data_IF_081766066353
#
_entry.id   IF_081766066353
#
_cell.length_a   1.000
_cell.length_b   1.000
_cell.length_c   1.000
_cell.angle_alpha   90.00
_cell.angle_beta   90.00
_cell.angle_gamma   90.00
#
_symmetry.space_group_name_H-M   'P 1'
#
loop_
_entity.id
_entity.type
_entity.pdbx_description
1 polymer ?
#
# COMPACT_ATOMS: atom_id res chain seq x y z
N UNK A 1 -29.56 -54.80 25.00
CA UNK A 1 -28.99 -53.75 24.17
C UNK A 1 -28.22 -52.32 24.59
N UNK A 2 -26.67 -52.60 23.92
CA UNK A 2 -26.02 -51.49 24.67
C UNK A 2 -26.07 -50.22 23.85
N UNK A 3 -25.71 -49.43 24.07
CA UNK A 3 -26.01 -48.03 22.80
C UNK A 3 -24.14 -47.49 22.94
N UNK A 4 -23.81 -47.69 22.18
CA UNK A 4 -22.14 -47.29 21.53
C UNK A 4 -22.25 -45.93 21.58
N UNK A 5 -21.66 -45.20 22.61
CA UNK A 5 -21.18 -43.79 22.64
C UNK A 5 -20.44 -43.69 21.52
N UNK A 6 -20.31 -42.85 19.85
CA UNK A 6 -19.54 -42.62 19.27
C UNK A 6 -18.77 -41.31 20.37
N UNK A 7 -17.77 -41.17 20.08
CA UNK A 7 -17.13 -39.92 20.93
C UNK A 7 -16.37 -39.68 19.56
N UNK A 8 -17.26 -38.60 19.12
CA UNK A 8 -16.94 -37.50 18.14
C UNK A 8 -15.74 -36.83 18.95
N UNK A 9 -14.15 -37.54 18.51
CA UNK A 9 -13.11 -36.42 18.57
C UNK A 9 -13.11 -34.97 17.63
N UNK A 10 -13.55 -33.89 18.06
CA UNK A 10 -12.94 -32.57 17.05
C UNK A 10 -11.79 -32.47 17.41
N UNK A 11 -11.00 -32.74 15.90
CA UNK A 11 -9.68 -32.31 15.97
C UNK A 11 -10.24 -30.85 15.31
N UNK A 12 -9.63 -29.86 16.15
CA UNK A 12 -9.71 -28.35 15.99
C UNK A 12 -8.17 -28.48 15.73
N UNK A 13 -8.27 -28.35 14.19
CA UNK A 13 -6.75 -28.00 13.80
C UNK A 13 -6.31 -26.87 14.18
N UNK A 14 -6.16 -26.24 15.25
CA UNK A 14 -5.08 -25.25 15.26
C UNK A 14 -4.34 -24.81 13.94
N UNK A 15 -5.25 -23.65 12.82
CA UNK A 15 -4.14 -22.98 12.11
C UNK A 15 -3.50 -22.23 12.85
N UNK A 16 -2.43 -22.51 13.00
CA UNK A 16 -1.09 -21.48 12.91
C UNK A 16 -1.25 -20.77 12.25
N UNK A 17 -1.57 -19.71 12.49
CA UNK A 17 -1.17 -18.55 11.29
C UNK A 17 0.13 -18.31 11.33
N UNK A 18 0.73 -18.64 10.43
CA UNK A 18 2.20 -18.08 9.75
C UNK A 18 2.22 -16.57 9.62
N UNK A 19 2.90 -16.42 11.34
CA UNK A 19 3.02 -14.55 11.69
C UNK A 19 4.12 -14.56 10.83
N UNK A 20 3.83 -13.14 9.89
CA UNK A 20 4.81 -12.36 9.34
C UNK A 20 6.25 -12.25 9.46
N UNK A 21 7.63 -12.26 8.93
CA UNK A 21 9.04 -12.42 9.58
C UNK A 21 8.43 -10.83 9.62
N UNK A 22 7.99 -9.82 9.14
CA UNK A 22 7.94 -8.52 9.63
C UNK A 22 7.36 -7.72 10.47
N UNK A 23 7.75 -6.81 10.73
CA UNK A 23 7.12 -5.69 11.60
C UNK A 23 6.05 -5.28 10.93
N UNK A 24 6.28 -4.48 10.13
CA UNK A 24 5.06 -3.92 8.95
C UNK A 24 5.65 -4.69 8.16
N UNK A 25 4.38 -4.77 6.99
CA UNK A 25 3.83 -4.90 5.95
C UNK A 25 3.21 -3.22 4.98
N UNK A 26 4.37 -2.92 4.42
CA UNK A 26 3.90 -1.64 3.39
C UNK A 26 3.15 -1.86 2.32
N UNK A 27 1.89 -1.58 1.51
CA UNK A 27 1.03 -1.55 0.28
C UNK A 27 1.18 -0.71 -0.35
N UNK A 28 1.70 -0.65 -1.81
CA UNK A 28 1.84 0.66 -2.41
C UNK A 28 1.04 0.65 -3.92
N UNK A 29 0.81 1.46 -4.04
CA UNK A 29 0.00 1.39 -5.10
C UNK A 29 0.14 3.41 -5.79
N UNK A 30 -0.12 3.52 -7.19
CA UNK A 30 -0.15 4.31 -7.92
C UNK A 30 -1.41 4.62 -8.62
N UNK A 31 -1.90 5.55 -9.60
CA UNK A 31 -2.54 5.97 -10.01
C UNK A 31 -2.17 7.03 -11.16
N UNK A 32 -2.24 7.07 -12.35
CA UNK A 32 -1.53 7.78 -13.25
C UNK A 32 -2.99 7.95 -14.48
N UNK A 33 -2.97 9.29 -14.80
CA UNK A 33 -3.65 9.77 -15.32
C UNK A 33 -3.68 10.88 -16.70
N UNK A 34 -3.73 10.58 -18.02
CA UNK A 34 -3.39 11.65 -18.96
C UNK A 34 -4.95 12.18 -18.82
N UNK A 35 -4.13 14.19 -18.38
CA UNK A 35 -5.42 14.40 -19.19
C UNK A 35 -5.44 15.03 -20.55
N UNK A 36 -6.16 14.81 -21.07
CA UNK A 36 -6.72 14.86 -22.49
C UNK A 36 -6.78 16.62 -23.00
N UNK A 37 -7.50 17.24 -22.08
CA UNK A 37 -7.30 18.47 -22.14
C UNK A 37 -6.53 19.50 -21.53
N UNK A 38 -5.57 19.49 -20.82
CA UNK A 38 -4.32 19.83 -20.07
C UNK A 38 -3.24 19.18 -20.05
N UNK A 39 -2.33 18.92 -20.78
CA UNK A 39 -1.26 19.21 -20.93
C UNK A 39 -0.32 18.48 -19.75
N UNK A 40 -1.01 18.77 -18.64
CA UNK A 40 -0.53 17.81 -17.43
C UNK A 40 -0.83 16.39 -16.69
N UNK A 41 0.09 15.67 -16.41
CA UNK A 41 -0.91 14.28 -16.13
C UNK A 41 -0.97 14.14 -14.59
N UNK A 42 -2.02 13.80 -13.85
CA UNK A 42 -2.12 13.93 -13.09
C UNK A 42 -1.43 12.27 -12.31
N UNK A 43 -1.15 12.52 -11.52
CA UNK A 43 -0.73 11.64 -10.33
C UNK A 43 -1.01 11.51 -9.46
N UNK A 44 -1.20 10.03 -8.52
CA UNK A 44 -1.70 10.18 -7.09
C UNK A 44 -0.76 8.85 -6.46
N UNK A 45 -0.34 8.72 -5.46
CA UNK A 45 -0.16 7.44 -5.22
C UNK A 45 -0.80 7.35 -3.61
N UNK A 46 -1.38 6.17 -3.35
CA UNK A 46 -1.10 6.10 -1.62
C UNK A 46 -0.54 4.39 -1.27
N UNK A 47 -0.79 4.43 0.54
CA UNK A 47 -0.48 3.25 0.77
C UNK A 47 -0.73 2.81 2.25
N UNK A 48 -1.41 2.03 2.00
CA UNK A 48 -1.72 1.25 3.29
C UNK A 48 -0.68 0.74 4.55
N UNK A 49 0.05 0.71 6.03
CA UNK A 49 0.58 0.52 6.71
C UNK A 49 -0.13 -0.22 7.28
N UNK A 50 0.31 -2.10 7.35
CA UNK A 50 0.08 -3.14 8.54
C UNK A 50 0.81 -3.51 9.05
N UNK A 51 0.63 -3.97 10.43
CA UNK A 51 0.85 -4.85 11.43
C UNK A 51 0.47 -5.98 12.18
N UNK A 52 0.83 -7.01 12.29
CA UNK A 52 -0.47 -8.28 11.97
C UNK A 52 -1.50 -8.35 11.77
N UNK A 53 -1.66 -8.15 10.21
CA UNK A 53 -2.67 -8.11 9.51
C UNK A 53 -3.92 -7.10 10.08
N UNK A 54 -3.39 -6.33 10.83
CA UNK A 54 -4.52 -4.89 11.21
C UNK A 54 -4.04 -3.74 10.15
N UNK A 55 -4.93 -2.67 10.00
CA UNK A 55 -4.65 -1.61 9.16
C UNK A 55 -4.62 -0.77 10.17
N UNK A 56 -3.03 0.20 10.35
CA UNK A 56 -2.72 0.83 11.29
C UNK A 56 -2.83 2.41 10.50
N UNK A 57 -2.00 2.46 9.71
CA UNK A 57 -2.31 4.06 8.43
C UNK A 57 -2.87 3.60 7.52
N UNK A 58 -3.24 4.63 6.67
CA UNK A 58 -3.84 4.70 5.30
C UNK A 58 -2.92 6.24 5.00
N UNK A 59 -2.33 6.58 4.16
CA UNK A 59 -1.84 7.76 3.62
C UNK A 59 -1.84 8.04 2.11
N UNK A 60 -1.93 9.06 1.45
CA UNK A 60 -2.22 9.64 0.39
C UNK A 60 -1.62 10.61 0.00
N UNK A 61 -0.92 10.80 -1.40
CA UNK A 61 -0.51 11.90 -2.27
C UNK A 61 -0.87 12.20 -3.04
N UNK A 62 -1.18 13.43 -3.75
CA UNK A 62 -1.62 13.72 -4.82
C UNK A 62 -0.66 14.07 -5.87
N UNK A 63 0.60 15.04 -5.68
CA UNK A 63 1.50 15.00 -6.08
C UNK A 63 2.85 14.04 -6.15
N UNK A 64 3.34 13.51 -7.68
CA UNK A 64 4.34 12.67 -8.13
C UNK A 64 5.02 13.49 -8.44
N UNK A 65 4.69 14.69 -9.13
CA UNK A 65 5.80 15.24 -10.35
C UNK A 65 4.63 15.08 -11.67
N UNK A 66 5.51 14.69 -12.56
CA UNK A 66 5.39 14.39 -13.91
C UNK A 66 5.78 12.91 -14.25
N UNK A 67 5.38 12.23 -14.27
CA UNK A 67 6.00 10.99 -13.90
C UNK A 67 6.16 10.07 -15.52
N UNK A 68 5.10 10.61 -16.64
CA UNK A 68 5.34 10.34 -17.59
C UNK A 68 4.39 9.00 -17.87
N UNK A 69 4.09 7.92 -17.13
CA UNK A 69 3.66 7.14 -17.64
C UNK A 69 3.33 6.20 -16.23
N UNK A 70 2.82 4.86 -16.12
CA UNK A 70 2.18 4.05 -14.61
C UNK A 70 3.18 3.74 -14.00
N UNK A 71 3.98 3.38 -14.39
CA UNK A 71 5.25 2.32 -13.77
C UNK A 71 5.98 3.41 -13.21
N UNK A 72 6.25 4.51 -13.79
CA UNK A 72 6.64 5.74 -13.44
C UNK A 72 6.55 6.11 -12.37
N UNK A 73 5.12 6.41 -12.19
CA UNK A 73 4.32 6.68 -11.15
C UNK A 73 4.53 6.04 -9.59
N UNK A 74 4.62 4.20 -10.12
CA UNK A 74 4.84 3.60 -9.10
C UNK A 74 6.01 3.31 -8.58
N UNK A 75 6.97 3.87 -9.21
CA UNK A 75 8.27 3.66 -8.56
C UNK A 75 8.31 4.65 -7.89
N UNK A 76 7.82 5.56 -8.09
CA UNK A 76 7.74 7.47 -7.35
C UNK A 76 7.11 6.99 -5.98
N UNK A 77 5.71 6.50 -6.01
CA UNK A 77 4.90 6.16 -4.93
C UNK A 77 6.13 5.30 -3.86
N UNK A 78 6.99 4.30 -4.41
CA UNK A 78 8.17 3.24 -3.33
C UNK A 78 8.63 3.91 -3.04
N UNK A 79 9.51 5.09 -3.98
CA UNK A 79 10.40 6.12 -3.33
C UNK A 79 9.77 6.71 -1.77
N UNK A 80 8.34 7.81 -2.28
CA UNK A 80 7.57 7.96 -1.25
C UNK A 80 7.48 7.48 0.13
N UNK A 81 7.76 6.23 0.33
CA UNK A 81 7.00 5.04 1.16
C UNK A 81 8.30 4.75 1.58
N UNK A 82 9.61 4.79 1.35
CA UNK A 82 10.99 4.76 2.27
C UNK A 82 11.12 6.12 2.54
N UNK A 83 11.09 7.19 2.13
CA UNK A 83 11.33 8.59 2.61
C UNK A 83 10.15 8.71 4.12
N UNK A 84 9.03 8.22 3.83
CA UNK A 84 8.62 7.88 5.02
C UNK A 84 8.96 6.92 6.24
N UNK A 85 9.14 5.95 5.95
CA UNK A 85 9.63 4.99 6.77
C UNK A 85 10.96 5.71 7.43
N UNK A 86 11.77 5.91 6.20
CA UNK A 86 13.20 6.85 7.17
C UNK A 86 12.79 8.33 8.05
N UNK A 87 12.22 9.16 7.61
CA UNK A 87 11.57 9.94 8.32
C UNK A 87 10.61 9.83 9.70
N UNK A 88 10.20 8.38 10.09
CA UNK A 88 9.58 8.19 11.32
C UNK A 88 9.76 7.35 12.34
N UNK A 89 10.78 7.73 13.57
CA UNK A 89 10.77 7.01 14.44
C UNK A 89 10.62 5.86 14.65
N UNK A 90 9.15 5.24 14.57
CA UNK A 90 8.40 4.08 14.77
C UNK A 90 9.21 3.02 13.87
N UNK A 91 9.48 3.02 12.90
CA UNK A 91 10.36 1.96 11.73
C UNK A 91 11.92 1.55 12.88
N UNK A 92 12.30 2.39 13.14
CA UNK A 92 13.92 2.41 13.95
C UNK A 92 13.71 1.14 14.20
N UNK A 93 14.69 0.36 13.95
CA UNK A 93 15.06 -1.20 13.89
C UNK A 93 14.05 -2.20 13.67
N UNK A 94 13.10 -1.99 13.04
CA UNK A 94 11.80 -2.77 12.47
C UNK A 94 12.36 -3.06 11.07
N UNK A 95 12.03 -4.42 10.91
CA UNK A 95 11.83 -5.30 9.66
C UNK A 95 10.54 -4.91 8.43
N UNK A 96 11.05 -4.38 7.33
CA UNK A 96 9.86 -4.00 6.85
C UNK A 96 9.55 -4.54 5.83
N UNK A 97 8.53 -4.84 5.05
CA UNK A 97 8.28 -5.05 3.79
C UNK A 97 7.76 -4.16 3.14
N UNK A 98 7.77 -4.03 1.59
CA UNK A 98 6.94 -3.06 0.75
C UNK A 98 6.70 -3.72 -0.34
N UNK A 99 5.46 -3.94 -0.69
CA UNK A 99 4.65 -4.93 -1.64
C UNK A 99 4.05 -3.87 -2.88
N UNK A 100 4.02 -4.14 -3.81
CA UNK A 100 3.93 -3.21 -5.08
C UNK A 100 3.30 -4.36 -5.90
N UNK A 101 1.94 -4.03 -7.16
CA UNK A 101 1.31 -4.69 -8.07
C UNK A 101 2.62 -4.73 -9.02
N UNK A 102 3.19 -3.42 -9.44
CA UNK A 102 4.07 -3.07 -10.65
C UNK A 102 4.99 -4.04 -10.26
N UNK A 103 5.85 -4.53 -11.07
CA UNK A 103 6.80 -5.92 -10.83
C UNK A 103 8.04 -4.67 -11.45
N UNK A 104 7.99 -3.78 -12.71
CA UNK A 104 8.83 -3.56 -13.61
C UNK A 104 9.45 -2.19 -12.08
N UNK A 105 8.30 -1.82 -11.86
CA UNK A 105 8.89 -0.82 -10.48
C UNK A 105 9.73 -1.46 -9.22
N UNK A 106 9.09 -2.23 -8.64
CA UNK A 106 9.72 -3.34 -7.91
C UNK A 106 11.47 -3.23 -8.03
N UNK A 107 10.95 -4.02 -9.68
CA UNK A 107 12.82 -4.55 -9.89
C UNK A 107 13.99 -3.42 -9.95
N UNK A 108 12.91 -1.76 -10.49
CA UNK A 108 13.50 -0.85 -10.74
C UNK A 108 14.37 -0.19 -9.22
N UNK A 109 13.30 -0.62 -8.25
CA UNK A 109 13.73 -0.19 -7.14
C UNK A 109 14.79 -1.42 -6.70
N UNK A 110 14.84 -2.13 -6.54
CA UNK A 110 15.72 -3.00 -5.94
C UNK A 110 17.32 -3.46 -6.98
N UNK A 111 17.27 -3.03 -8.36
CA UNK A 111 18.43 -2.38 -8.73
C UNK A 111 19.20 -1.53 -7.88
N UNK A 112 18.38 -0.49 -7.35
CA UNK A 112 19.05 1.07 -6.94
C UNK A 112 19.46 0.87 -5.27
N UNK A 113 18.40 0.04 -5.08
CA UNK A 113 18.33 0.33 -3.05
C UNK A 113 18.66 -0.73 -2.63
N UNK A 114 19.26 -0.55 -1.75
CA UNK A 114 19.74 -1.84 -0.67
C UNK A 114 19.83 -1.60 0.76
N UNK A 115 18.42 -1.57 1.60
CA UNK A 115 18.84 -1.28 2.69
C UNK A 115 18.02 -2.57 3.85
N UNK A 116 19.12 -3.44 4.77
CA UNK A 116 19.38 -4.25 5.05
C UNK A 116 17.90 -4.77 5.68
N UNK A 117 17.17 -3.90 6.56
CA UNK A 117 15.67 -3.97 7.35
C UNK A 117 15.06 -3.57 6.20
N UNK A 118 14.30 -3.41 5.10
CA UNK A 118 13.40 -3.24 3.90
C UNK A 118 13.59 -4.02 2.86
N UNK A 119 12.60 -5.00 2.52
CA UNK A 119 12.51 -5.73 1.49
C UNK A 119 11.45 -5.44 0.54
N UNK A 120 11.61 -4.85 -0.67
CA UNK A 120 10.40 -4.48 -1.52
C UNK A 120 10.58 -5.64 -2.77
N UNK A 121 8.90 -5.76 -2.41
CA UNK A 121 8.58 -7.15 -3.43
C UNK A 121 7.22 -6.91 -4.02
N UNK A 122 7.02 -7.66 -5.21
CA UNK A 122 5.76 -7.72 -6.07
C UNK A 122 4.92 -8.51 -5.26
N UNK A 123 3.69 -7.64 -5.22
CA UNK A 123 2.05 -8.51 -4.59
C UNK A 123 1.25 -8.44 -6.07
N UNK A 124 0.19 -9.58 -6.12
CA UNK A 124 -0.86 -9.42 -6.92
C UNK A 124 -1.84 -8.78 -6.64
N UNK A 125 -2.17 -8.19 -7.52
CA UNK A 125 -3.06 -6.55 -7.35
C UNK A 125 -4.49 -6.77 -6.64
N UNK A 126 -4.59 -8.52 -6.55
CA UNK A 126 -5.85 -9.13 -6.59
C UNK A 126 -5.86 -9.17 -4.49
N UNK A 127 -4.92 -8.90 -3.81
CA UNK A 127 -4.60 -9.18 -2.57
C UNK A 127 -5.10 -7.79 -1.75
N UNK A 128 -6.20 -7.85 -0.49
CA UNK A 128 -6.76 -6.73 0.09
C UNK A 128 -6.20 -5.57 0.28
N UNK A 129 -4.66 -5.33 0.60
CA UNK A 129 -4.26 -4.51 0.76
C UNK A 129 -4.13 -3.46 -0.05
N UNK A 130 -3.51 -4.00 -1.17
CA UNK A 130 -3.21 -3.45 -2.81
C UNK A 130 -4.62 -2.98 -3.14
N UNK A 131 -5.47 -3.46 -2.99
CA UNK A 131 -6.71 -3.17 -3.55
C UNK A 131 -7.44 -1.72 -2.46
N UNK A 132 -7.08 -1.49 -1.88
CA UNK A 132 -6.99 -0.46 -0.85
C UNK A 132 -6.56 0.36 -1.47
N UNK A 133 -5.17 0.53 -1.21
CA UNK A 133 -4.55 1.55 -2.10
C UNK A 133 -4.29 1.44 -3.53
N UNK A 134 -4.94 0.80 -4.44
CA UNK A 134 -5.33 1.45 -5.86
C UNK A 134 -6.60 2.00 -5.67
N UNK A 135 -7.41 1.44 -4.98
CA UNK A 135 -9.13 2.64 -5.04
C UNK A 135 -8.96 3.85 -4.26
N UNK A 136 -7.58 3.92 -3.20
CA UNK A 136 -7.34 5.53 -2.75
C UNK A 136 -6.71 5.89 -3.63
N UNK A 137 -5.54 5.71 -4.35
CA UNK A 137 -5.02 6.75 -5.34
C UNK A 137 -5.95 6.78 -6.58
N UNK A 138 -6.65 6.10 -7.38
CA UNK A 138 -7.60 6.48 -7.70
C UNK A 138 -8.21 7.63 -7.50
N UNK A 139 -9.23 7.80 -6.47
CA UNK A 139 -9.84 8.61 -5.87
C UNK A 139 -9.37 9.69 -5.13
N UNK A 140 -8.05 10.00 -5.26
CA UNK A 140 -7.41 11.03 -4.92
C UNK A 140 -7.06 11.88 -6.65
N UNK A 141 -6.48 10.85 -7.38
CA UNK A 141 -6.49 11.51 -8.95
C UNK A 141 -7.85 12.28 -9.45
N UNK A 142 -8.84 12.08 -9.06
CA UNK A 142 -10.66 13.02 -9.53
C UNK A 142 -10.36 14.25 -9.00
N UNK A 143 -10.66 14.85 -9.55
CA UNK A 143 -10.62 16.46 -9.57
C UNK A 143 -10.84 17.63 -8.31
N UNK A 144 -11.95 16.50 -7.65
CA UNK A 144 -12.65 17.36 -6.96
C UNK A 144 -12.98 16.75 -5.58
N UNK A 145 -12.79 17.70 -4.19
CA UNK A 145 -13.11 17.23 -2.75
C UNK A 145 -12.88 15.32 -2.61
N UNK A 146 -11.55 15.56 -2.72
CA UNK A 146 -10.91 13.71 -2.86
C UNK A 146 -10.55 13.18 -1.19
N UNK A 147 -10.44 14.28 -0.53
CA UNK A 147 -10.38 13.87 1.26
C UNK A 147 -11.79 13.21 1.23
N UNK A 148 -13.03 13.98 1.23
CA UNK A 148 -13.89 13.16 1.54
C UNK A 148 -14.46 12.17 0.40
N UNK A 149 -14.34 11.90 -0.24
CA UNK A 149 -14.39 10.97 -1.65
C UNK A 149 -13.40 9.40 -0.65
N UNK A 150 -12.54 9.51 -0.77
CA UNK A 150 -11.39 8.43 0.00
C UNK A 150 -11.90 8.12 1.39
N UNK A 151 -12.57 8.99 2.41
CA UNK A 151 -12.95 8.44 3.35
C UNK A 151 -14.22 7.83 3.34
N UNK A 152 -15.04 8.53 2.20
CA UNK A 152 -16.27 7.41 2.14
C UNK A 152 -16.12 6.42 1.21
N UNK A 153 -15.09 6.07 0.53
CA UNK A 153 -14.40 4.84 -0.34
C UNK A 153 -13.96 4.01 1.06
N UNK A 154 -13.50 4.46 1.89
CA UNK A 154 -12.98 3.64 2.91
C UNK A 154 -14.24 2.92 3.45
N UNK A 155 -15.10 3.71 4.15
CA UNK A 155 -16.25 3.36 5.06
C UNK A 155 -17.16 2.39 4.49
N UNK A 156 -17.38 2.74 3.03
CA UNK A 156 -18.07 1.44 1.58
C UNK A 156 -17.49 0.17 2.11
N UNK A 157 -16.02 0.11 2.34
CA UNK A 157 -15.15 -0.94 2.21
C UNK A 157 -15.25 -1.62 4.04
N UNK A 158 -16.25 -0.83 4.48
CA UNK A 158 -16.14 -1.66 5.98
C UNK A 158 -15.29 -1.22 7.01
N UNK A 159 -13.96 -0.25 6.70
CA UNK A 159 -12.66 0.43 6.93
C UNK A 159 -13.51 1.74 7.60
N UNK A 160 -12.80 1.22 9.46
CA UNK A 160 -12.92 2.42 10.07
C UNK A 160 -11.41 2.97 10.34
N UNK A 161 -10.65 3.95 9.61
CA UNK A 161 -9.64 4.37 9.45
C UNK A 161 -10.05 5.76 8.21
N UNK A 162 -9.05 6.54 8.66
CA UNK A 162 -9.20 8.19 7.75
C UNK A 162 -8.42 7.91 6.93
N UNK A 163 -8.02 8.23 5.65
CA UNK A 163 -7.02 8.50 4.51
C UNK A 163 -6.12 9.85 5.43
N UNK A 164 -4.66 10.18 5.31
CA UNK A 164 -3.85 11.15 5.98
C UNK A 164 -3.29 11.57 4.63
N UNK A 165 -3.62 12.94 4.32
CA UNK A 165 -3.11 13.34 3.07
C UNK A 165 -1.67 13.60 3.45
N UNK A 166 -0.86 13.65 2.58
CA UNK A 166 0.79 14.16 2.64
C UNK A 166 0.45 15.21 1.85
N UNK A 167 0.54 16.40 1.83
CA UNK A 167 0.83 17.42 1.15
C UNK A 167 2.44 17.67 0.68
N UNK A 168 3.22 16.96 0.77
CA UNK A 168 4.31 17.18 0.19
C UNK A 168 4.97 15.94 -0.59
N UNK A 169 5.06 15.42 -1.84
CA UNK A 169 5.48 14.79 -2.24
C UNK A 169 7.12 15.11 -1.92
N UNK A 170 7.96 14.50 -1.36
CA UNK A 170 9.23 14.59 -1.04
C UNK A 170 10.17 14.29 -1.88
N UNK A 171 9.67 13.65 -2.53
CA UNK A 171 10.49 12.68 -4.18
C UNK A 171 9.82 13.81 -5.19
N UNK A 172 10.62 15.36 -5.93
CA UNK A 172 10.62 15.69 -6.83
C UNK A 172 11.10 15.19 -7.98
N UNK A 173 10.59 14.37 -8.87
CA UNK A 173 11.05 13.50 -9.74
C UNK A 173 11.66 15.11 -10.74
N UNK A 174 13.43 15.27 -10.52
CA UNK A 174 14.21 15.60 -11.33
C UNK A 174 14.20 15.19 -12.56
N UNK A 175 13.98 15.72 -13.77
CA UNK A 175 14.27 15.69 -15.00
C UNK A 175 15.38 14.94 -15.67
#
# INVERSE_FOLDING_TARGET
MAHKKVNKHFFIKKIVEKQSPYDYEIYVDASFRKDENNNSPFSAYSFVVTSNDAINEIYASRRLGKPGNSEKAETVGIYNVLDYIKGNKKFRGKKIIIYCDCINAVNSINKKISISYITVEHRNRGTKYIKIADKIAKTITAKKSYEKKSNQKLASMGINKKVELINKSIYNYKQ
#
